data_IF_039254601229
#
_entry.id   IF_039254601229
#
_cell.length_a   1.000
_cell.length_b   1.000
_cell.length_c   1.000
_cell.angle_alpha   90.00
_cell.angle_beta   90.00
_cell.angle_gamma   90.00
#
_symmetry.space_group_name_H-M   'P 1'
#
loop_
_entity.id
_entity.type
_entity.pdbx_description
1 polymer ?
#
# COMPACT_ATOMS: atom_id res chain seq x y z
N UNK A 1 14.88 -16.09 9.95
CA UNK A 1 14.03 -17.33 9.33
C UNK A 1 12.27 -16.57 8.87
N UNK A 2 12.03 -17.79 7.80
CA UNK A 2 11.04 -16.89 7.12
C UNK A 2 9.90 -18.06 7.52
N UNK A 3 8.30 -17.13 7.76
CA UNK A 3 7.48 -17.47 8.58
C UNK A 3 6.39 -17.19 7.60
N UNK A 4 5.37 -18.44 7.21
CA UNK A 4 5.02 -20.03 7.48
C UNK A 4 6.48 -20.84 7.11
N UNK A 5 6.63 -21.95 7.92
CA UNK A 5 7.51 -23.05 7.01
C UNK A 5 6.51 -23.56 6.21
N UNK A 6 7.14 -24.09 5.17
CA UNK A 6 7.12 -24.88 3.93
C UNK A 6 5.85 -25.87 4.08
N UNK A 7 5.99 -26.66 5.43
CA UNK A 7 4.83 -27.55 5.77
C UNK A 7 3.30 -27.26 6.39
N UNK A 8 3.65 -26.08 6.74
CA UNK A 8 2.80 -25.13 6.82
C UNK A 8 2.04 -24.32 5.90
N UNK A 9 2.85 -23.83 5.19
CA UNK A 9 2.11 -23.39 3.89
C UNK A 9 1.36 -24.28 2.84
N UNK A 10 1.42 -25.98 2.86
CA UNK A 10 1.26 -26.33 2.30
C UNK A 10 -0.43 -27.27 3.10
N UNK A 11 -0.46 -26.98 4.12
CA UNK A 11 -1.81 -26.69 4.53
C UNK A 11 -2.29 -25.39 4.55
N UNK A 12 -2.03 -24.40 4.68
CA UNK A 12 -3.18 -23.11 4.67
C UNK A 12 -3.20 -22.40 2.95
N UNK A 13 -2.64 -23.35 2.22
CA UNK A 13 -2.59 -23.44 0.43
C UNK A 13 -4.46 -24.05 0.50
N UNK A 14 -4.52 -25.26 0.80
CA UNK A 14 -6.06 -26.03 0.90
C UNK A 14 -7.07 -25.12 1.17
N UNK A 15 -6.87 -23.92 1.85
CA UNK A 15 -8.06 -22.95 2.38
C UNK A 15 -7.89 -21.78 1.71
N UNK A 16 -6.81 -21.20 1.39
CA UNK A 16 -6.50 -20.01 0.83
C UNK A 16 -5.69 -19.51 -0.32
N UNK A 17 -5.86 -18.54 -1.10
CA UNK A 17 -5.62 -18.70 -2.54
C UNK A 17 -4.19 -18.02 -2.26
N UNK A 18 -3.93 -17.28 -1.09
CA UNK A 18 -2.86 -16.11 -1.39
C UNK A 18 -2.10 -16.40 0.07
N UNK A 19 -1.14 -16.50 0.16
CA UNK A 19 -0.38 -16.57 2.05
C UNK A 19 0.96 -15.45 1.81
N UNK A 20 0.79 -15.18 3.02
CA UNK A 20 1.89 -14.11 3.46
C UNK A 20 2.63 -15.15 4.10
N UNK A 21 4.40 -14.96 3.13
CA UNK A 21 5.17 -14.94 3.71
C UNK A 21 5.71 -14.00 4.19
N UNK A 22 6.53 -14.26 5.28
CA UNK A 22 7.37 -12.89 5.71
C UNK A 22 8.45 -13.32 6.75
N UNK A 23 9.37 -12.51 6.50
CA UNK A 23 11.01 -12.14 7.21
C UNK A 23 11.23 -11.14 7.86
N UNK A 24 11.34 -11.44 9.77
CA UNK A 24 12.01 -10.27 10.13
C UNK A 24 13.52 -9.78 10.41
N UNK A 25 13.83 -8.80 10.15
CA UNK A 25 15.25 -7.90 10.03
C UNK A 25 14.93 -7.34 10.97
N UNK A 26 16.75 -6.77 11.71
CA UNK A 26 16.61 -5.75 12.26
C UNK A 26 16.31 -4.67 11.58
N UNK A 27 16.50 -3.29 12.35
CA UNK A 27 15.82 -1.58 12.00
C UNK A 27 16.72 -0.82 12.69
N UNK A 28 18.35 -1.32 13.18
CA UNK A 28 19.21 -0.63 14.02
C UNK A 28 19.71 0.60 13.14
N UNK A 29 19.98 0.16 11.82
CA UNK A 29 20.78 0.97 11.01
C UNK A 29 19.78 1.84 10.38
N UNK A 30 18.36 1.94 9.75
CA UNK A 30 17.78 2.37 8.88
C UNK A 30 16.11 2.94 9.66
N UNK A 31 15.99 3.78 8.96
CA UNK A 31 14.17 4.58 9.17
C UNK A 31 13.50 4.12 7.93
N UNK A 32 12.05 4.45 8.49
CA UNK A 32 10.89 4.47 7.35
C UNK A 32 11.66 5.54 5.99
N UNK A 33 11.87 6.63 6.10
CA UNK A 33 12.26 7.83 5.33
C UNK A 33 13.41 7.24 4.49
N UNK A 34 14.63 6.94 5.28
CA UNK A 34 15.87 6.23 4.79
C UNK A 34 15.28 5.33 3.17
N UNK A 35 14.75 4.63 4.21
CA UNK A 35 13.83 3.15 3.42
C UNK A 35 13.17 3.83 1.86
N UNK A 36 12.48 4.92 1.96
CA UNK A 36 11.59 5.36 0.76
C UNK A 36 12.40 5.90 -0.07
N UNK A 37 13.38 6.49 0.46
CA UNK A 37 14.62 7.18 -0.76
C UNK A 37 15.43 6.34 -1.07
N UNK A 38 15.36 4.80 -0.81
CA UNK A 38 16.05 3.25 -1.19
C UNK A 38 15.33 3.23 -2.40
N UNK A 39 13.41 3.14 -1.91
CA UNK A 39 12.54 2.58 -2.92
C UNK A 39 12.51 3.40 -4.23
N UNK A 40 12.40 4.70 -3.68
CA UNK A 40 12.51 5.84 -5.03
C UNK A 40 13.87 5.33 -6.02
N UNK A 41 14.93 4.68 -5.61
CA UNK A 41 15.56 4.77 -7.03
C UNK A 41 15.42 3.51 -8.12
N UNK A 42 14.13 2.64 -7.23
CA UNK A 42 13.94 1.76 -8.03
C UNK A 42 12.47 1.38 -8.33
N UNK A 43 11.83 1.91 -8.25
CA UNK A 43 10.15 2.47 -8.80
C UNK A 43 9.66 4.00 -8.58
N UNK A 44 9.33 3.61 -9.35
CA UNK A 44 8.07 5.19 -9.92
C UNK A 44 6.74 5.29 -8.82
N UNK A 45 6.70 3.91 -8.61
CA UNK A 45 5.31 3.57 -7.83
C UNK A 45 5.61 3.00 -6.58
N UNK A 46 5.62 4.44 -5.52
CA UNK A 46 5.49 3.50 -4.08
C UNK A 46 4.36 4.09 -2.93
N UNK A 47 4.80 3.69 -2.17
CA UNK A 47 3.75 4.67 -0.97
C UNK A 47 4.94 4.35 0.48
N UNK A 48 4.81 5.09 1.55
CA UNK A 48 5.00 5.48 2.76
C UNK A 48 3.45 5.43 3.60
N UNK A 49 2.99 5.16 4.44
CA UNK A 49 1.77 5.06 5.43
C UNK A 49 2.81 5.33 6.81
N UNK A 50 3.16 6.45 7.13
CA UNK A 50 3.39 7.05 8.16
C UNK A 50 2.54 7.58 9.50
N UNK A 51 2.28 7.06 10.74
CA UNK A 51 1.56 7.35 11.56
C UNK A 51 2.58 7.96 12.54
N UNK A 52 2.78 9.74 13.38
CA UNK A 52 3.29 10.23 14.11
C UNK A 52 2.32 10.47 15.37
N UNK A 53 1.29 9.92 15.48
CA UNK A 53 0.57 10.20 16.56
C UNK A 53 -0.27 9.54 17.00
N UNK A 54 -0.83 9.06 18.19
CA UNK A 54 -1.44 7.49 18.80
C UNK A 54 -1.26 6.59 19.80
N UNK A 55 -0.45 7.13 20.72
CA UNK A 55 0.58 5.98 21.76
C UNK A 55 0.71 4.90 20.78
N UNK A 56 0.97 3.58 21.98
CA UNK A 56 1.98 2.30 21.48
C UNK A 56 1.19 1.27 20.39
N UNK A 57 -0.49 1.57 20.61
CA UNK A 57 -1.05 0.58 19.53
C UNK A 57 -1.35 1.06 18.19
N UNK A 58 -1.44 2.31 17.70
CA UNK A 58 -1.54 2.99 16.32
C UNK A 58 -0.45 3.72 15.41
N UNK A 59 0.52 4.37 16.33
CA UNK A 59 1.81 4.71 15.70
C UNK A 59 2.94 3.83 15.46
N UNK A 60 2.58 2.65 15.80
CA UNK A 60 3.96 1.22 16.16
C UNK A 60 4.60 0.65 14.86
N UNK A 61 3.42 1.14 13.64
CA UNK A 61 4.01 0.61 12.61
C UNK A 61 4.23 1.53 11.48
N UNK A 62 5.50 1.90 10.63
CA UNK A 62 5.19 2.49 9.27
C UNK A 62 5.50 1.18 7.97
N UNK A 63 4.59 1.56 7.53
CA UNK A 63 4.19 0.63 6.13
C UNK A 63 4.90 1.21 5.02
N UNK A 64 5.79 0.61 3.89
CA UNK A 64 6.15 0.96 2.76
C UNK A 64 5.46 0.15 1.84
N UNK A 65 5.58 -0.04 0.52
CA UNK A 65 5.59 -0.94 -0.48
C UNK A 65 5.93 0.04 -1.92
N UNK A 66 6.31 -0.89 -2.81
CA UNK A 66 6.80 -0.21 -4.35
C UNK A 66 6.34 -1.69 -5.38
N UNK A 67 6.35 -0.87 -6.65
CA UNK A 67 6.11 -1.58 -7.71
C UNK A 67 4.46 -2.56 -7.55
N UNK A 68 3.67 -2.02 -7.50
CA UNK A 68 2.13 -2.43 -7.39
C UNK A 68 2.11 -3.29 -8.39
N UNK A 69 1.23 -4.53 -8.10
CA UNK A 69 0.79 -5.41 -8.99
C UNK A 69 -0.45 -5.34 -10.29
N UNK A 70 -1.32 -4.05 -9.64
CA UNK A 70 -2.11 -3.62 -10.22
C UNK A 70 -2.89 -2.20 -9.78
N UNK A 71 -3.29 -1.04 -11.01
CA UNK A 71 -3.63 -0.01 -10.67
C UNK A 71 -5.20 0.14 -11.19
N UNK A 72 -5.93 0.64 -10.36
CA UNK A 72 -7.34 0.61 -9.97
C UNK A 72 -7.73 1.77 -9.94
N UNK A 73 -8.19 2.67 -11.37
CA UNK A 73 -8.97 3.91 -11.36
C UNK A 73 -10.32 4.27 -11.38
N UNK A 74 -11.03 4.90 -11.13
CA UNK A 74 -12.26 5.18 -11.46
C UNK A 74 -12.58 6.61 -11.58
N UNK A 75 -13.34 7.07 -12.67
CA UNK A 75 -13.51 8.37 -13.27
C UNK A 75 -14.75 8.27 -14.05
N UNK A 76 -15.77 8.93 -13.46
CA UNK A 76 -17.51 8.98 -13.55
C UNK A 76 -18.30 7.58 -13.70
N UNK A 77 -18.44 7.00 -12.96
CA UNK A 77 -18.71 5.43 -13.22
C UNK A 77 -17.60 4.53 -13.83
N UNK A 78 -16.63 4.85 -14.31
CA UNK A 78 -15.48 4.26 -15.41
C UNK A 78 -14.41 3.22 -14.49
N UNK A 79 -14.35 2.12 -14.12
CA UNK A 79 -13.30 1.75 -13.31
C UNK A 79 -12.30 1.12 -14.30
N UNK A 80 -10.98 1.60 -14.80
CA UNK A 80 -10.02 0.72 -15.05
C UNK A 80 -9.01 0.40 -14.08
N UNK A 81 -8.65 -0.80 -14.75
CA UNK A 81 -7.73 -1.82 -13.85
C UNK A 81 -6.62 -1.83 -15.15
N UNK A 82 -5.57 -1.69 -14.54
CA UNK A 82 -4.30 -1.91 -15.11
C UNK A 82 -3.14 -2.46 -14.19
N UNK A 83 -2.25 -3.84 -15.32
CA UNK A 83 -1.04 -4.57 -14.82
C UNK A 83 -1.88 -5.88 -14.30
N UNK A 84 -1.98 -7.05 -13.30
CA UNK A 84 -1.99 -8.04 -13.42
C UNK A 84 -3.55 -8.11 -13.77
N UNK A 85 -4.19 -7.27 -14.05
CA UNK A 85 -5.56 -7.65 -14.86
C UNK A 85 -5.77 -6.28 -15.63
N UNK A 86 -5.69 -6.63 -16.46
CA UNK A 86 -6.35 -4.97 -17.81
C UNK A 86 -7.85 -5.09 -17.78
N UNK A 87 -8.60 -4.22 -17.54
CA UNK A 87 -10.40 -3.97 -17.41
C UNK A 87 -10.62 -2.88 -17.56
N UNK A 88 -11.53 -2.76 -18.43
CA UNK A 88 -12.55 -1.27 -18.09
C UNK A 88 -13.98 -1.72 -18.06
N UNK A 89 -14.31 -1.55 -16.57
CA UNK A 89 -15.88 -1.41 -16.78
C UNK A 89 -16.99 -0.40 -16.43
N UNK A 90 -17.97 0.10 -16.84
CA UNK A 90 -18.40 0.96 -16.36
C UNK A 90 -19.60 0.63 -15.66
N UNK A 91 -20.17 1.21 -14.47
CA UNK A 91 -20.88 0.85 -13.15
C UNK A 91 -21.19 2.03 -12.56
N UNK A 92 -22.14 1.56 -12.03
CA UNK A 92 -23.08 3.00 -10.93
C UNK A 92 -22.50 2.39 -9.41
N UNK A 93 -21.87 1.04 -9.34
CA UNK A 93 -21.28 0.44 -7.69
C UNK A 93 -19.77 0.33 -8.24
N UNK A 94 -18.66 1.40 -8.06
CA UNK A 94 -17.52 0.77 -8.58
C UNK A 94 -16.86 0.32 -7.39
N UNK A 95 -17.00 0.35 -6.13
CA UNK A 95 -16.81 -0.78 -5.16
C UNK A 95 -16.89 -2.21 -5.24
N UNK A 96 -17.88 -2.40 -6.27
CA UNK A 96 -18.45 -3.80 -5.74
C UNK A 96 -16.80 -4.46 -7.35
N UNK A 97 -16.39 -3.89 -8.28
CA UNK A 97 -15.33 -4.13 -8.88
C UNK A 97 -14.00 -4.33 -8.40
N UNK A 98 -13.21 -3.38 -7.32
CA UNK A 98 -12.49 -3.26 -5.97
C UNK A 98 -12.78 -4.96 -5.26
N UNK A 99 -13.50 -5.27 -4.59
CA UNK A 99 -14.29 -6.19 -4.08
C UNK A 99 -14.24 -7.26 -4.85
N UNK A 100 -14.33 -7.36 -6.07
CA UNK A 100 -13.91 -8.71 -7.08
C UNK A 100 -12.61 -9.09 -7.02
N UNK A 101 -11.75 -7.75 -7.31
CA UNK A 101 -10.55 -8.25 -7.18
C UNK A 101 -9.79 -8.85 -5.87
N UNK A 102 -10.47 -8.21 -4.75
CA UNK A 102 -9.76 -8.35 -3.38
C UNK A 102 -10.15 -9.79 -3.27
N UNK A 103 -11.29 -10.23 -3.77
CA UNK A 103 -11.88 -11.84 -3.31
C UNK A 103 -10.95 -12.74 -4.36
N UNK A 104 -10.22 -12.11 -5.20
CA UNK A 104 -9.19 -13.47 -5.56
C UNK A 104 -7.90 -13.74 -4.51
N UNK A 105 -7.65 -12.69 -3.79
CA UNK A 105 -6.81 -12.83 -2.74
C UNK A 105 -7.69 -12.93 -0.85
N UNK A 106 -7.79 -13.92 -0.99
CA UNK A 106 -8.36 -14.79 0.30
C UNK A 106 -7.16 -15.45 1.04
N UNK A 107 -6.66 -14.40 2.45
CA UNK A 107 -5.38 -14.85 3.08
C UNK A 107 -5.81 -15.30 4.38
N UNK A 108 -5.10 -16.06 5.45
CA UNK A 108 -4.93 -16.12 6.46
C UNK A 108 -4.46 -14.77 7.59
N UNK A 109 -4.82 -15.15 8.55
CA UNK A 109 -4.44 -14.03 9.35
C UNK A 109 -3.56 -14.58 10.89
N UNK A 110 -2.01 -14.25 10.44
CA UNK A 110 -1.08 -15.40 11.09
C UNK A 110 -0.63 -14.42 12.18
N UNK A 111 -0.75 -15.06 13.14
CA UNK A 111 0.03 -14.49 14.64
C UNK A 111 2.00 -13.87 14.35
N UNK A 112 1.77 -12.92 15.04
CA UNK A 112 3.20 -12.54 14.28
C UNK A 112 3.10 -11.53 13.56
N UNK A 113 2.43 -11.47 12.43
CA UNK A 113 2.53 -10.60 11.43
C UNK A 113 1.99 -9.16 11.63
N UNK A 114 2.68 -8.15 11.03
CA UNK A 114 1.89 -6.75 10.85
C UNK A 114 0.90 -6.64 10.65
N UNK A 115 -0.09 -5.76 10.78
CA UNK A 115 -1.93 -5.77 10.45
C UNK A 115 -2.22 -5.19 9.56
N UNK A 116 -0.94 -4.86 8.43
CA UNK A 116 -1.28 -4.64 7.30
C UNK A 116 -0.03 -5.89 6.11
N UNK A 117 -0.74 -6.46 5.32
CA UNK A 117 0.09 -7.48 4.64
C UNK A 117 0.38 -7.32 3.68
N UNK A 118 -0.29 -6.57 2.71
CA UNK A 118 -0.86 -6.09 1.33
C UNK A 118 -2.12 -5.68 1.09
N UNK A 119 -2.58 -5.13 0.13
CA UNK A 119 -3.94 -4.79 0.02
C UNK A 119 -3.68 -3.55 -1.26
N UNK A 120 -5.01 -3.31 -1.38
CA UNK A 120 -5.41 -1.37 -2.09
C UNK A 120 -4.85 -0.46 -1.07
N UNK A 121 -3.37 0.19 -1.85
CA UNK A 121 -3.03 1.94 -1.02
C UNK A 121 -3.58 3.07 -2.19
N UNK A 122 -4.21 4.09 -1.65
CA UNK A 122 -4.51 5.13 -2.46
C UNK A 122 -4.97 6.22 -2.05
N UNK A 123 -6.04 7.03 -2.55
CA UNK A 123 -7.13 7.79 -2.30
C UNK A 123 -8.41 7.50 -3.04
N UNK A 124 -9.54 7.93 -2.08
CA UNK A 124 -11.09 7.93 -2.56
C UNK A 124 -11.12 9.31 -2.45
N UNK A 125 -11.77 9.81 -3.42
CA UNK A 125 -12.02 11.61 -3.73
C UNK A 125 -13.36 11.31 -2.58
N UNK A 126 -13.72 12.68 -2.23
CA UNK A 126 -15.16 13.06 -1.85
C UNK A 126 -16.46 12.51 -2.54
N UNK A 127 -16.21 12.80 -3.84
CA UNK A 127 -17.31 12.33 -4.77
C UNK A 127 -17.51 11.16 -4.70
N UNK A 128 -16.82 9.64 -4.34
CA UNK A 128 -17.34 8.88 -3.58
C UNK A 128 -18.22 8.15 -2.81
N UNK A 129 -18.77 9.38 -1.88
CA UNK A 129 -19.90 9.66 -1.32
C UNK A 129 -21.21 9.72 -2.35
N UNK A 130 -21.16 10.03 -3.02
CA UNK A 130 -22.79 10.19 -3.98
C UNK A 130 -22.43 8.64 -4.86
N UNK A 131 -21.86 7.74 -4.83
CA UNK A 131 -22.28 6.35 -4.96
C UNK A 131 -22.63 5.67 -4.32
N UNK A 132 -22.65 6.28 -3.09
CA UNK A 132 -23.24 5.50 -1.57
C UNK A 132 -24.48 6.08 -1.69
N UNK A 133 -24.10 7.49 -1.60
CA UNK A 133 -25.67 8.06 -1.27
C UNK A 133 -26.17 9.11 -2.81
N UNK A 134 -26.90 8.22 -3.66
CA UNK A 134 -27.53 9.43 -5.01
C UNK A 134 -28.06 10.25 -4.19
N UNK A 135 -29.06 10.38 -3.63
CA UNK A 135 -29.43 11.77 -2.92
C UNK A 135 -29.17 12.73 -2.94
N UNK A 136 -27.67 12.80 -2.83
CA UNK A 136 -26.56 13.92 -2.56
C UNK A 136 -25.92 14.39 -3.84
N UNK A 137 -26.46 15.67 -3.82
CA UNK A 137 -25.86 16.38 -5.52
C UNK A 137 -24.78 16.66 -5.70
N UNK A 138 -23.97 15.76 -5.28
CA UNK A 138 -22.48 16.03 -5.26
C UNK A 138 -21.52 16.31 -6.31
N UNK A 139 -21.00 17.66 -6.85
CA UNK A 139 -20.33 17.84 -7.83
C UNK A 139 -19.00 17.09 -8.19
N UNK A 140 -18.82 16.30 -9.21
CA UNK A 140 -17.70 15.75 -9.70
C UNK A 140 -16.55 16.93 -9.95
N UNK A 141 -15.06 16.72 -9.57
CA UNK A 141 -13.97 17.22 -9.45
C UNK A 141 -13.45 16.71 -11.09
N UNK A 142 -12.40 17.72 -11.01
CA UNK A 142 -11.09 17.07 -12.23
C UNK A 142 -10.51 15.73 -11.80
N UNK A 143 -10.26 15.37 -10.32
CA UNK A 143 -10.06 14.00 -10.02
C UNK A 143 -10.68 13.03 -9.97
N UNK A 144 -10.09 12.00 -10.33
CA UNK A 144 -10.32 10.51 -10.18
C UNK A 144 -11.42 10.00 -8.95
N UNK A 145 -12.23 9.53 -9.14
CA UNK A 145 -13.22 9.06 -7.75
C UNK A 145 -12.16 8.83 -6.86
N UNK A 146 -11.70 7.31 -7.38
CA UNK A 146 -10.43 6.46 -6.84
C UNK A 146 -9.20 6.92 -7.46
N UNK A 147 -7.83 6.66 -6.80
CA UNK A 147 -6.94 6.15 -7.76
C UNK A 147 -6.24 5.15 -6.69
N UNK A 148 -6.20 4.28 -7.02
CA UNK A 148 -5.66 2.41 -5.61
C UNK A 148 -4.70 1.48 -6.66
N UNK A 149 -3.78 1.39 -5.90
CA UNK A 149 -2.32 0.54 -6.41
C UNK A 149 -2.51 -0.99 -5.37
N UNK A 150 -2.80 -1.84 -5.85
CA UNK A 150 -2.91 -3.06 -5.07
C UNK A 150 -0.92 -3.71 -4.94
N UNK A 151 -0.79 -3.54 -3.55
CA UNK A 151 0.88 -4.56 -3.31
C UNK A 151 0.64 -5.64 -2.92
N UNK A 152 1.61 -6.30 -3.26
CA UNK A 152 1.94 -7.93 -2.57
C UNK A 152 2.90 -7.80 -1.71
N UNK A 153 3.67 -6.72 -2.14
CA UNK A 153 5.02 -7.00 -1.28
C UNK A 153 4.79 -5.46 -0.17
N UNK A 154 5.14 -6.11 1.27
CA UNK A 154 5.05 -5.10 1.92
C UNK A 154 6.10 -5.08 2.90
N UNK A 155 6.95 -3.53 3.57
CA UNK A 155 7.90 -3.29 4.44
C UNK A 155 7.27 -2.65 5.07
N UNK A 156 7.20 -3.55 6.75
CA UNK A 156 6.16 -2.91 8.09
C UNK A 156 8.22 -2.82 8.44
N UNK A 157 8.18 -1.32 9.17
CA UNK A 157 9.10 -1.10 10.05
C UNK A 157 8.11 -1.00 11.33
N UNK A 158 8.18 -1.79 12.32
CA UNK A 158 7.99 -1.76 14.10
C UNK A 158 9.15 -1.11 14.59
N UNK A 159 8.43 0.13 15.28
CA UNK A 159 8.99 1.15 16.09
C UNK A 159 9.07 0.35 17.23
N UNK A 160 7.98 -0.38 18.12
CA UNK A 160 8.44 -0.81 18.87
C UNK A 160 9.70 -1.78 19.18
N UNK A 161 9.58 -2.80 18.40
CA UNK A 161 10.41 -3.74 18.33
C UNK A 161 11.83 -3.46 17.69
N UNK A 162 11.83 -2.44 17.62
CA UNK A 162 13.08 -2.00 16.36
C UNK A 162 13.16 -3.07 15.51
N UNK A 163 11.87 -3.61 14.39
CA UNK A 163 12.34 -4.44 13.36
C UNK A 163 11.71 -3.95 12.47
N UNK A 164 12.42 -4.55 10.73
CA UNK A 164 11.91 -4.73 10.00
C UNK A 164 10.75 -6.03 9.42
N UNK A 165 9.48 -6.02 9.30
CA UNK A 165 8.71 -7.36 9.09
C UNK A 165 8.64 -7.09 7.18
N UNK A 166 9.38 -7.91 6.09
CA UNK A 166 9.29 -8.26 4.98
C UNK A 166 7.97 -9.40 4.90
N UNK A 167 7.11 -8.70 4.27
CA UNK A 167 6.07 -9.33 3.84
C UNK A 167 6.01 -9.41 2.51
N UNK A 168 5.81 -10.90 1.75
CA UNK A 168 5.35 -11.28 0.17
C UNK A 168 3.91 -11.97 0.06
N UNK A 169 2.70 -11.79 -0.52
CA UNK A 169 1.84 -12.46 -0.78
C UNK A 169 2.04 -13.56 -1.66
N UNK A 170 2.36 -14.57 -1.43
CA UNK A 170 2.28 -15.69 -2.46
C UNK A 170 1.13 -16.19 -3.15
N UNK A 171 0.63 -16.30 -4.03
CA UNK A 171 -0.25 -17.14 -4.89
C UNK A 171 -0.43 -18.65 -4.00
N UNK A 172 -0.91 -19.95 -4.51
CA UNK A 172 -1.30 -20.70 -4.28
C UNK A 172 -1.69 -21.70 -5.37
N UNK A 173 -1.48 -21.59 -6.44
CA UNK A 173 -2.06 -22.18 -7.66
C UNK A 173 -0.91 -23.23 -8.05
N UNK A 174 0.45 -22.52 -7.36
CA UNK A 174 1.56 -23.37 -7.62
C UNK A 174 2.67 -23.33 -6.45
N UNK A 175 2.29 -23.60 -5.70
CA UNK A 175 3.16 -23.44 -3.79
C UNK A 175 3.61 -23.85 -4.23
N UNK A 176 4.90 -24.87 -4.45
CA UNK A 176 6.24 -24.72 -4.14
C UNK A 176 7.03 -23.86 -4.98
N UNK A 177 6.36 -23.68 -6.52
CA UNK A 177 7.14 -22.35 -7.17
C UNK A 177 6.72 -21.26 -6.93
N UNK A 178 6.14 -20.60 -6.17
CA UNK A 178 5.53 -19.46 -5.20
C UNK A 178 5.72 -19.20 -3.97
N UNK A 179 6.00 -20.04 -3.64
CA UNK A 179 7.03 -20.60 -2.15
C UNK A 179 8.18 -20.01 -2.41
N UNK A 180 9.06 -20.27 -3.63
CA UNK A 180 10.71 -20.25 -4.07
C UNK A 180 10.92 -18.92 -4.51
N UNK A 181 9.59 -18.39 -5.49
CA UNK A 181 9.61 -17.10 -5.87
C UNK A 181 9.69 -15.73 -4.43
N UNK A 182 8.74 -16.20 -3.61
CA UNK A 182 8.46 -15.21 -2.41
C UNK A 182 9.80 -15.25 -1.38
N UNK A 183 10.38 -16.60 -1.22
CA UNK A 183 11.55 -16.55 -0.54
C UNK A 183 12.93 -15.55 -1.11
N UNK A 184 13.24 -15.70 -2.99
CA UNK A 184 13.95 -14.57 -3.49
C UNK A 184 13.20 -13.40 -3.29
N UNK A 185 12.13 -13.38 -3.42
CA UNK A 185 11.24 -11.75 -3.19
C UNK A 185 12.34 -10.99 -1.93
N UNK A 186 11.67 -11.81 -0.90
CA UNK A 186 12.01 -11.64 0.76
C UNK A 186 13.99 -11.24 0.43
N UNK A 187 14.15 -12.06 0.05
CA UNK A 187 16.03 -11.91 -0.24
C UNK A 187 16.26 -10.71 -1.11
N UNK A 188 15.26 -10.62 -1.97
CA UNK A 188 15.55 -8.73 -2.88
C UNK A 188 15.32 -7.79 -1.82
N UNK A 189 14.13 -7.96 -1.39
CA UNK A 189 13.53 -7.33 -0.09
C UNK A 189 14.70 -6.88 0.99
N UNK A 190 15.90 -7.61 1.23
CA UNK A 190 16.47 -7.55 2.43
C UNK A 190 17.62 -7.06 1.81
N UNK A 191 18.38 -7.04 0.71
CA UNK A 191 19.38 -6.83 0.01
C UNK A 191 19.62 -5.60 -0.20
N UNK A 192 17.79 -4.92 -0.40
CA UNK A 192 17.62 -3.22 -0.93
C UNK A 192 17.99 -2.36 0.70
N UNK A 193 17.04 -3.49 1.74
CA UNK A 193 17.22 -2.72 2.84
C UNK A 193 18.82 -2.50 3.33
N UNK A 194 19.22 -3.34 3.39
CA UNK A 194 21.05 -3.50 3.78
C UNK A 194 22.04 -3.10 2.99
N UNK A 195 21.58 -2.21 1.36
CA UNK A 195 22.72 -1.62 0.49
C UNK A 195 23.01 -0.54 1.18
N UNK A 196 24.32 -0.26 1.32
CA UNK A 196 24.82 0.85 1.94
C UNK A 196 25.49 2.04 0.85
N UNK A 197 24.64 1.85 -0.02
CA UNK A 197 25.24 2.47 -1.30
C UNK A 197 25.12 3.70 -1.14
N UNK A 198 25.65 4.90 -1.73
CA UNK A 198 25.47 6.53 -1.50
C UNK A 198 23.98 6.77 -2.24
N UNK A 199 22.79 7.32 -1.20
CA UNK A 199 21.44 7.74 -1.95
C UNK A 199 22.24 8.80 -2.81
N UNK A 200 21.43 8.94 -4.02
CA UNK A 200 21.09 10.30 -4.51
C UNK A 200 21.02 11.64 -3.48
N UNK A 201 21.63 12.66 -4.02
CA UNK A 201 21.52 14.03 -3.19
C UNK A 201 20.65 14.35 -3.32
N UNK A 202 19.50 15.06 -2.67
CA UNK A 202 18.24 15.80 -2.61
C UNK A 202 18.85 16.91 -3.69
N UNK A 203 17.59 17.06 -4.72
CA UNK A 203 17.65 17.90 -5.59
C UNK A 203 17.13 19.49 -4.59
N UNK A 204 18.20 19.95 -4.36
CA UNK A 204 17.24 21.72 -4.01
C UNK A 204 16.55 22.40 -4.74
N UNK A 205 14.92 21.97 -4.56
CA UNK A 205 14.46 23.14 -6.03
C UNK A 205 14.37 24.29 -4.93
N UNK A 206 14.54 25.14 -5.45
CA UNK A 206 14.07 26.33 -5.06
C UNK A 206 12.91 26.83 -4.26
N UNK A 207 12.51 27.78 -3.31
CA UNK A 207 11.36 28.25 -3.04
C UNK A 207 10.23 27.70 -3.39
N UNK A 208 9.52 27.07 -3.17
CA UNK A 208 8.37 26.71 -3.50
C UNK A 208 7.21 27.79 -3.78
N UNK A 209 6.58 27.83 -4.93
CA UNK A 209 5.86 28.83 -5.57
C UNK A 209 4.16 28.15 -5.05
N UNK A 210 3.46 28.83 -4.37
CA UNK A 210 1.89 28.08 -4.01
C UNK A 210 0.97 28.97 -4.50
N UNK A 211 -0.52 28.77 -5.08
CA UNK A 211 -1.09 29.30 -4.98
C UNK A 211 -2.41 28.71 -4.00
N UNK A 212 -3.43 29.35 -3.48
CA UNK A 212 -4.37 29.19 -2.76
C UNK A 212 -5.55 29.09 -3.30
N UNK A 213 -6.38 29.14 -3.56
CA UNK A 213 -8.09 29.42 -3.89
C UNK A 213 -8.89 30.26 -2.74
N UNK A 214 -8.32 30.38 -1.77
CA UNK A 214 -9.23 31.36 -0.53
C UNK A 214 -7.67 31.85 -0.33
N UNK A 215 -8.41 33.36 0.41
CA UNK A 215 -7.66 34.46 0.92
C UNK A 215 -7.19 33.69 2.48
N UNK A 216 -5.91 34.37 3.24
CA UNK A 216 -5.99 33.83 4.52
C UNK A 216 -7.19 34.67 5.39
N UNK A 217 -8.08 35.56 5.12
CA UNK A 217 -9.25 35.96 5.56
C UNK A 217 -10.37 35.54 5.54
N UNK A 218 -10.60 34.31 4.14
CA UNK A 218 -11.52 33.63 4.07
C UNK A 218 -11.40 32.21 4.72
N UNK A 219 -10.14 32.09 4.55
CA UNK A 219 -9.54 31.05 5.53
C UNK A 219 -9.76 30.72 7.20
N UNK A 220 -9.65 32.12 7.76
CA UNK A 220 -10.27 32.68 9.42
C UNK A 220 -11.24 32.35 9.26
N UNK A 221 -12.72 33.17 8.71
CA UNK A 221 -13.92 32.73 8.22
C UNK A 221 -14.58 31.30 8.04
N UNK A 222 -13.81 30.84 7.25
CA UNK A 222 -14.20 29.40 7.53
C UNK A 222 -14.37 28.74 8.77
N UNK A 223 -13.20 28.68 9.20
CA UNK A 223 -12.78 28.11 10.47
C UNK A 223 -13.98 29.00 11.86
N UNK A 224 -13.70 30.11 11.68
CA UNK A 224 -14.81 30.80 13.01
C UNK A 224 -16.12 30.20 12.84
N UNK A 225 -16.36 29.82 11.44
CA UNK A 225 -17.93 29.61 11.11
C UNK A 225 -18.62 27.52 11.60
N UNK A 226 -17.10 27.10 11.76
CA UNK A 226 -17.18 25.83 12.15
C UNK A 226 -17.24 25.57 13.13
#
# INVERSE_FOLDING_TARGET
>A
MITPSCDEILELAKKYTTIPVSREIYADMTTPISLLRRLQTRSDRFFLLESVEGGEKWARYSFLGYDPILRATCKNGTVTLEGAVNKTVKTDKPLTVLREVLGEYRAPRLEGQPPFTGGFVGYFAYAMLGYAEPTLNIKRGAWDDFDLMLFDEVIAYDHLKQKIVLVVNMKTDSVMENYGKACAALEGMAALINDQSPLPPLKATGRPSFTCNVTEAQCADIVEKT
#
